data_IF_784729363098
#
_entry.id   IF_784729363098
#
_cell.length_a   1.000
_cell.length_b   1.000
_cell.length_c   1.000
_cell.angle_alpha   90.00
_cell.angle_beta   90.00
_cell.angle_gamma   90.00
#
_symmetry.space_group_name_H-M   'P 1'
#
loop_
_entity.id
_entity.type
_entity.pdbx_description
1 polymer ?
#
# COMPACT_ATOMS: atom_id res chain seq x y z
N UNK A 1 -5.41 -12.74 0.40
CA UNK A 1 -4.57 -12.32 1.54
C UNK A 1 -4.04 -11.45 1.79
N UNK A 2 -4.61 -10.26 0.63
CA UNK A 2 -4.63 -8.72 1.03
C UNK A 2 -5.36 -7.90 1.67
N UNK A 3 -6.39 -8.29 2.08
CA UNK A 3 -6.97 -7.90 2.95
C UNK A 3 -8.31 -8.49 3.73
N UNK A 4 -8.07 -8.50 4.89
CA UNK A 4 -8.96 -9.71 6.08
C UNK A 4 -10.09 -8.49 6.36
N UNK A 5 -11.13 -9.55 6.73
CA UNK A 5 -12.67 -8.61 6.72
C UNK A 5 -12.62 -9.07 8.53
N UNK A 6 -12.80 -7.69 9.13
CA UNK A 6 -13.01 -7.86 10.54
C UNK A 6 -14.46 -6.61 11.04
N UNK A 7 -15.89 -7.80 11.66
CA UNK A 7 -16.13 -6.69 11.76
C UNK A 7 -17.17 -5.73 10.25
N UNK A 8 -17.23 -6.77 9.55
CA UNK A 8 -17.84 -6.35 7.99
C UNK A 8 -17.04 -4.87 7.50
N UNK A 9 -15.89 -4.82 7.89
CA UNK A 9 -14.70 -3.74 7.17
C UNK A 9 -13.85 -4.69 6.81
N UNK A 10 -13.14 -4.34 5.85
CA UNK A 10 -11.47 -4.50 5.20
C UNK A 10 -10.73 -3.89 5.54
N UNK A 11 -9.56 -4.90 6.32
CA UNK A 11 -8.44 -3.91 6.80
C UNK A 11 -7.36 -4.64 5.56
N UNK A 12 -6.31 -3.67 4.85
CA UNK A 12 -5.22 -4.19 4.42
C UNK A 12 -4.13 -5.05 5.50
N UNK A 13 -3.34 -6.21 4.32
CA UNK A 13 -2.62 -6.86 5.13
C UNK A 13 -1.39 -5.95 4.85
N UNK A 14 -0.29 -6.78 5.87
CA UNK A 14 0.90 -6.09 5.26
C UNK A 14 1.40 -6.53 3.96
N UNK A 15 0.88 -7.40 2.88
CA UNK A 15 0.71 -7.95 1.38
C UNK A 15 -0.11 -7.16 1.12
N UNK A 16 -1.19 -6.48 1.62
CA UNK A 16 -1.87 -5.53 0.86
C UNK A 16 -1.09 -4.59 0.41
N UNK A 17 -0.48 -4.15 1.49
CA UNK A 17 -0.09 -2.53 1.75
C UNK A 17 1.51 -2.91 0.89
N UNK A 18 1.87 -3.50 0.64
CA UNK A 18 3.19 -3.75 0.09
C UNK A 18 2.54 -3.51 -1.83
N UNK A 19 1.79 -4.37 -2.14
CA UNK A 19 1.58 -4.46 -3.12
C UNK A 19 0.78 -2.95 -3.97
N UNK A 20 -0.13 -2.77 -2.94
CA UNK A 20 -0.54 -1.28 -3.05
C UNK A 20 0.33 -0.15 -3.47
N UNK A 21 1.44 -0.26 -2.39
CA UNK A 21 2.87 0.66 -2.69
C UNK A 21 3.32 0.53 -4.15
N UNK A 22 3.19 -0.57 -4.43
CA UNK A 22 4.39 -1.31 -5.51
C UNK A 22 3.60 -1.08 -7.11
N UNK A 23 2.41 -1.42 -6.94
CA UNK A 23 1.31 -0.56 -8.18
C UNK A 23 1.24 0.95 -8.30
N UNK A 24 1.03 1.50 -7.25
CA UNK A 24 1.53 3.21 -7.41
C UNK A 24 2.19 3.65 -7.77
N UNK A 25 3.37 2.81 -7.16
CA UNK A 25 4.58 3.82 -7.69
C UNK A 25 5.22 2.94 -9.31
N UNK A 26 4.66 1.99 -9.80
CA UNK A 26 4.82 1.22 -11.05
C UNK A 26 4.37 0.89 -12.10
N UNK A 27 3.29 1.31 -11.50
CA UNK A 27 2.42 1.13 -12.47
C UNK A 27 1.09 1.89 -12.42
N UNK A 28 1.26 3.45 -11.63
CA UNK A 28 0.40 4.20 -11.66
C UNK A 28 -0.65 4.91 -12.26
N UNK A 29 -0.46 4.58 -14.02
CA UNK A 29 -1.65 4.86 -15.25
C UNK A 29 -2.58 3.95 -14.60
N UNK A 30 -1.92 2.29 -14.13
CA UNK A 30 -3.54 1.38 -14.03
C UNK A 30 -3.83 1.43 -12.97
N UNK A 31 -3.74 1.86 -11.80
CA UNK A 31 -4.17 2.61 -10.38
C UNK A 31 -5.21 3.45 -10.55
N UNK A 32 -5.24 4.45 -11.55
CA UNK A 32 -5.74 5.84 -11.33
C UNK A 32 -7.15 5.87 -11.77
N UNK A 33 -7.73 6.18 -11.34
CA UNK A 33 -9.68 6.01 -11.37
C UNK A 33 -10.07 6.52 -12.31
N UNK A 34 -8.80 7.45 -13.32
CA UNK A 34 -9.62 8.19 -14.55
C UNK A 34 -8.91 6.89 -15.33
N UNK A 35 -8.25 5.51 -15.35
CA UNK A 35 -7.94 4.86 -16.08
C UNK A 35 -9.28 3.80 -16.39
N UNK A 36 -9.76 3.84 -15.16
CA UNK A 36 -10.90 2.54 -15.48
C UNK A 36 -11.96 3.48 -16.44
N UNK A 37 -11.94 4.92 -15.46
CA UNK A 37 -13.61 5.79 -16.58
C UNK A 37 -13.15 5.28 -18.07
N UNK A 38 -12.05 5.86 -18.52
CA UNK A 38 -11.28 5.71 -19.98
C UNK A 38 -11.58 4.27 -20.26
N UNK A 39 -11.11 3.17 -19.52
CA UNK A 39 -11.84 1.73 -20.07
C UNK A 39 -13.01 1.52 -20.70
N UNK A 40 -13.81 1.69 -19.46
CA UNK A 40 -15.40 1.52 -19.91
C UNK A 40 -15.81 2.79 -20.68
N UNK A 41 -15.86 3.92 -20.88
CA UNK A 41 -16.09 4.60 -22.36
C UNK A 41 -15.65 3.74 -23.48
N UNK A 42 -14.73 3.08 -23.72
CA UNK A 42 -14.08 2.73 -24.76
C UNK A 42 -15.15 1.57 -25.14
N UNK A 43 -15.38 0.59 -23.95
CA UNK A 43 -16.08 -0.88 -24.11
C UNK A 43 -17.34 -0.30 -24.55
N UNK A 44 -17.97 1.13 -24.20
CA UNK A 44 -19.02 1.03 -24.44
C UNK A 44 -19.08 1.76 -25.98
N UNK A 45 -17.90 2.61 -26.24
CA UNK A 45 -17.96 2.91 -28.01
C UNK A 45 -17.90 1.47 -28.68
N UNK A 46 -16.56 0.67 -28.05
CA UNK A 46 -16.97 -0.95 -28.88
C UNK A 46 -18.41 -1.70 -28.85
N UNK A 47 -19.19 -1.11 -28.06
CA UNK A 47 -20.57 -1.98 -28.08
C UNK A 47 -21.76 -1.24 -28.82
N UNK A 48 -21.60 0.09 -29.04
CA UNK A 48 -21.70 0.92 -30.01
C UNK A 48 -21.37 0.95 -31.98
N UNK A 49 -20.24 0.25 -31.79
CA UNK A 49 -19.57 -0.23 -33.21
C UNK A 49 -18.96 1.03 -33.78
N UNK A 50 -18.72 2.24 -32.76
CA UNK A 50 -17.38 3.38 -33.47
C UNK A 50 -16.09 3.05 -32.73
N UNK A 51 -15.40 2.08 -31.95
CA UNK A 51 -14.36 1.37 -31.95
C UNK A 51 -14.46 0.31 -32.35
N UNK A 52 -13.04 -0.40 -32.63
CA UNK A 52 -12.88 -2.27 -32.71
C UNK A 52 -12.10 -2.65 -31.63
N UNK A 53 -12.69 -3.25 -31.04
CA UNK A 53 -12.04 -3.94 -29.74
C UNK A 53 -10.53 -4.89 -30.01
N UNK A 54 -10.27 -5.02 -30.97
CA UNK A 54 -8.60 -5.81 -31.55
C UNK A 54 -7.96 -4.76 -31.63
N UNK A 55 -8.31 -3.79 -31.99
CA UNK A 55 -7.76 -2.23 -31.96
C UNK A 55 -7.50 -1.41 -30.46
N UNK A 56 -8.66 -1.54 -29.52
CA UNK A 56 -8.33 -1.51 -28.48
C UNK A 56 -7.50 -2.29 -27.34
N UNK A 57 -7.99 -3.52 -27.66
CA UNK A 57 -6.97 -4.34 -26.63
C UNK A 57 -5.41 -4.14 -27.46
N UNK A 58 -5.11 -3.83 -28.64
CA UNK A 58 -3.42 -3.91 -29.00
C UNK A 58 -2.65 -2.70 -28.31
N UNK A 59 -3.53 -1.65 -28.66
CA UNK A 59 -3.11 -0.64 -27.71
C UNK A 59 -2.67 -0.42 -26.25
N UNK A 60 -4.09 -0.86 -25.86
CA UNK A 60 -3.94 -1.49 -24.44
C UNK A 60 -2.75 -2.29 -23.83
N UNK A 61 -2.39 -3.48 -24.47
CA UNK A 61 -1.32 -4.53 -24.13
C UNK A 61 -0.13 -4.12 -24.86
N UNK A 62 -0.10 -3.10 -25.89
CA UNK A 62 1.25 -2.17 -26.09
C UNK A 62 1.61 -1.63 -25.38
N UNK A 63 1.41 -0.50 -24.36
CA UNK A 63 1.37 0.32 -23.48
C UNK A 63 1.58 -0.62 -22.25
N UNK A 64 0.75 -1.74 -21.72
CA UNK A 64 1.20 -2.60 -20.75
C UNK A 64 2.27 -2.95 -20.42
N UNK A 65 2.87 -3.65 -21.85
CA UNK A 65 3.71 -4.49 -21.87
C UNK A 65 5.30 -3.86 -21.62
N UNK A 66 5.35 -2.40 -22.56
CA UNK A 66 6.25 -1.67 -22.63
C UNK A 66 6.66 -0.86 -20.89
N UNK A 67 5.73 -1.23 -20.26
CA UNK A 67 5.36 -1.13 -18.84
C UNK A 67 6.34 -1.93 -17.84
N UNK A 68 5.85 -3.02 -18.32
CA UNK A 68 6.20 -4.20 -17.72
C UNK A 68 7.59 -4.71 -18.33
N UNK A 69 8.27 -4.31 -19.12
CA UNK A 69 9.41 -4.25 -20.02
C UNK A 69 10.34 -3.75 -18.89
N UNK A 70 9.91 -2.20 -18.81
CA UNK A 70 10.37 -1.46 -18.02
C UNK A 70 10.64 -1.45 -16.01
N UNK A 71 9.61 -2.47 -15.81
CA UNK A 71 9.69 -2.74 -14.40
C UNK A 71 10.40 -3.87 -14.56
N UNK A 72 10.33 -4.81 -15.11
CA UNK A 72 11.62 -5.76 -15.12
C UNK A 72 13.10 -5.88 -15.46
N UNK A 73 13.48 -3.99 -16.30
CA UNK A 73 15.07 -3.72 -16.30
C UNK A 73 15.56 -3.50 -14.53
N UNK A 74 13.98 -3.08 -13.63
CA UNK A 74 14.73 -2.34 -12.36
C UNK A 74 15.02 -3.51 -11.80
N UNK A 75 16.42 -3.58 -11.02
CA UNK A 75 17.02 -4.27 -10.00
C UNK A 75 15.96 -4.03 -8.41
N UNK A 76 15.82 -5.67 -8.38
CA UNK A 76 15.30 -6.11 -6.64
C UNK A 76 15.13 -5.00 -5.84
N UNK A 77 16.64 -4.49 -5.95
CA UNK A 77 17.08 -3.41 -4.62
C UNK A 77 16.29 -1.92 -5.18
N UNK A 78 16.50 -1.53 -6.11
CA UNK A 78 16.17 -0.77 -5.99
C UNK A 78 14.19 -0.13 -6.21
N UNK A 79 13.46 -1.25 -6.55
CA UNK A 79 12.55 -1.53 -6.37
C UNK A 79 12.14 -1.74 -4.69
N UNK A 80 13.10 -2.11 -4.24
CA UNK A 80 12.75 -1.90 -2.29
C UNK A 80 13.12 -0.62 -1.82
N UNK A 81 13.96 -0.05 -2.14
CA UNK A 81 14.08 0.81 -1.09
C UNK A 81 13.23 2.07 -2.07
N UNK A 82 12.73 2.16 -3.23
CA UNK A 82 11.48 2.85 -3.41
C UNK A 82 10.10 2.56 -2.45
N UNK A 83 9.94 1.04 -2.67
CA UNK A 83 9.33 0.58 -1.35
C UNK A 83 8.94 1.59 -0.15
N UNK A 84 10.62 1.27 0.42
CA UNK A 84 10.87 1.58 1.67
C UNK A 84 10.52 3.29 2.20
N UNK A 85 11.03 4.31 0.98
CA UNK A 85 10.39 5.46 1.18
C UNK A 85 8.96 5.82 1.03
N UNK A 86 8.13 5.23 0.57
CA UNK A 86 6.42 4.99 -0.05
C UNK A 86 5.95 4.49 1.45
N UNK A 87 6.04 3.24 1.88
CA UNK A 87 5.58 2.87 3.21
C UNK A 87 6.08 3.20 4.36
N UNK A 88 7.61 4.33 4.34
CA UNK A 88 8.13 4.59 5.23
C UNK A 88 7.33 4.80 6.75
N UNK A 89 6.51 5.81 6.67
CA UNK A 89 5.32 6.30 7.24
C UNK A 89 4.52 5.57 7.99
N UNK A 90 4.08 4.16 7.16
CA UNK A 90 3.11 3.04 7.82
C UNK A 90 3.90 2.37 8.49
N UNK A 91 5.29 2.04 8.29
CA UNK A 91 5.79 0.91 8.92
C UNK A 91 6.57 1.44 9.90
N UNK A 92 7.40 2.63 10.40
CA UNK A 92 8.28 3.42 11.50
C UNK A 92 7.37 4.21 11.85
N UNK A 93 8.01 4.61 12.79
CA UNK A 93 8.08 5.70 13.81
C UNK A 93 7.84 6.91 13.49
N UNK A 94 7.31 8.03 13.97
CA UNK A 94 7.33 9.43 13.32
C UNK A 94 7.62 9.95 14.37
N UNK A 95 8.80 10.80 14.27
CA UNK A 95 9.22 11.49 15.78
C UNK A 95 8.09 13.03 15.62
N UNK A 96 8.04 13.67 16.81
CA UNK A 96 7.13 15.05 17.02
C UNK A 96 7.52 15.80 15.98
N UNK A 97 8.72 15.97 15.06
CA UNK A 97 9.09 16.66 13.91
C UNK A 97 8.51 16.26 12.46
N UNK A 98 7.92 14.77 12.70
CA UNK A 98 7.12 14.12 11.11
C UNK A 98 8.36 13.73 10.60
N UNK A 99 9.28 13.88 11.53
CA UNK A 99 10.99 12.39 10.99
C UNK A 99 10.62 10.98 10.99
N UNK A 100 11.19 10.48 9.69
CA UNK A 100 10.81 8.91 10.18
C UNK A 100 12.08 8.26 10.97
N UNK A 101 11.65 7.37 12.13
CA UNK A 101 12.90 7.24 12.79
C UNK A 101 13.32 5.45 12.32
N UNK A 102 13.92 5.34 11.99
CA UNK A 102 14.55 3.85 11.22
C UNK A 102 15.66 3.19 12.27
N UNK A 103 16.06 4.13 13.41
CA UNK A 103 17.11 3.15 14.10
C UNK A 103 16.68 2.00 14.34
N UNK A 104 18.06 0.92 14.44
CA UNK A 104 17.81 -0.21 15.37
C UNK A 104 17.82 0.15 16.77
N UNK A 105 16.64 -0.98 16.50
CA UNK A 105 16.66 -0.69 18.59
C UNK A 105 17.50 -2.01 19.11
N UNK A 106 18.16 -2.33 18.52
CA UNK A 106 19.07 -3.28 19.10
C UNK A 106 20.31 -3.39 19.06
N UNK A 107 21.14 -2.77 17.65
CA UNK A 107 22.35 -2.22 18.03
C UNK A 107 22.55 -0.42 18.14
N UNK A 108 21.45 0.32 18.04
CA UNK A 108 21.01 1.56 18.14
C UNK A 108 22.27 2.14 16.80
N UNK A 109 23.38 1.56 16.10
CA UNK A 109 24.08 2.15 15.35
C UNK A 109 23.61 1.88 13.61
N UNK A 110 22.94 1.03 13.56
CA UNK A 110 22.15 0.75 12.32
C UNK A 110 20.59 1.26 11.73
N UNK A 111 20.26 0.63 10.34
CA UNK A 111 19.05 1.54 9.99
C UNK A 111 18.16 0.47 9.73
N UNK A 112 16.80 0.58 9.84
CA UNK A 112 15.87 -0.30 9.73
C UNK A 112 15.51 -0.41 8.17
N UNK A 113 15.30 -1.02 7.07
CA UNK A 113 14.52 -1.11 5.41
C UNK A 113 13.76 -2.40 5.65
N UNK A 114 13.13 -2.14 4.53
CA UNK A 114 12.73 -3.32 4.09
C UNK A 114 13.42 -4.07 3.42
N UNK A 115 13.39 -5.49 3.49
CA UNK A 115 14.23 -6.68 3.24
C UNK A 115 13.33 -7.75 1.98
N UNK A 116 13.74 -8.24 1.64
CA UNK A 116 12.55 -9.07 0.88
C UNK A 116 13.67 -10.67 1.33
N UNK A 117 12.56 -11.42 2.03
CA UNK A 117 13.02 -13.26 2.40
C UNK A 117 13.30 -14.00 0.75
N UNK A 118 14.24 -14.51 1.42
CA UNK A 118 14.12 -15.85 0.08
C UNK A 118 13.27 -16.90 0.00
N UNK A 119 12.41 -17.21 1.33
CA UNK A 119 10.94 -17.46 1.23
C UNK A 119 9.79 -16.95 0.80
N UNK A 120 10.08 -15.83 0.22
CA UNK A 120 9.04 -15.19 -0.35
C UNK A 120 8.75 -13.97 1.21
N UNK A 121 8.21 -13.40 0.40
CA UNK A 121 7.65 -12.05 1.52
C UNK A 121 8.86 -10.79 1.90
N UNK A 122 8.30 -9.99 2.75
CA UNK A 122 8.76 -8.57 3.14
C UNK A 122 9.02 -8.76 4.38
N UNK A 123 10.08 -8.47 5.08
CA UNK A 123 10.16 -8.08 6.65
C UNK A 123 11.45 -6.65 6.76
N UNK A 124 11.04 -6.03 7.84
CA UNK A 124 12.09 -5.39 7.87
C UNK A 124 13.54 -5.76 8.96
N UNK A 125 14.63 -5.23 7.92
CA UNK A 125 15.59 -6.10 9.38
C UNK A 125 16.54 -4.93 8.73
N UNK A 126 18.08 -4.94 9.66
CA UNK A 126 18.82 -3.93 9.82
C UNK A 126 19.96 -3.82 9.05
N UNK A 127 20.70 -2.64 8.53
CA UNK A 127 21.28 -2.64 7.60
C UNK A 127 23.11 -3.52 8.12
N UNK A 128 22.75 -3.76 9.75
CA UNK A 128 24.53 -3.96 10.20
C UNK A 128 24.25 -5.89 9.97
N UNK A 129 23.39 -6.35 9.08
CA UNK A 129 23.65 -8.02 9.40
C UNK A 129 25.02 -7.94 8.39
N UNK A 130 25.44 -9.40 9.41
CA UNK A 130 25.48 -9.88 10.05
C UNK A 130 25.34 -9.98 11.49
N UNK A 131 26.30 -8.81 12.03
CA UNK A 131 26.21 -8.35 13.01
C UNK A 131 25.06 -8.02 13.98
N UNK A 132 24.41 -7.26 13.57
CA UNK A 132 22.67 -7.54 13.88
C UNK A 132 21.78 -8.04 13.20
N UNK A 133 21.61 -9.29 14.03
CA UNK A 133 20.22 -9.51 13.31
C UNK A 133 18.99 -9.57 13.76
N UNK A 134 18.62 -8.25 14.11
CA UNK A 134 17.13 -7.93 14.29
C UNK A 134 16.98 -7.35 13.14
N UNK A 135 15.20 -8.34 13.02
CA UNK A 135 14.31 -8.22 12.22
C UNK A 135 13.04 -8.11 13.17
N UNK A 136 12.14 -7.58 12.58
CA UNK A 136 10.42 -7.68 12.81
C UNK A 136 9.87 -7.51 11.02
N UNK A 137 8.27 -8.09 11.34
CA UNK A 137 7.35 -7.80 10.59
C UNK A 137 7.23 -6.55 9.91
N UNK A 138 6.52 -5.83 8.72
CA UNK A 138 6.31 -5.08 8.37
C UNK A 138 5.00 -4.47 9.26
N UNK A 139 3.81 -5.11 9.81
CA UNK A 139 3.20 -4.43 10.94
C UNK A 139 4.09 -4.11 12.28
N UNK A 140 3.64 -2.64 12.88
CA UNK A 140 3.86 -2.59 14.45
C UNK A 140 2.72 -3.63 15.08
N UNK A 141 1.64 -4.05 14.63
CA UNK A 141 0.53 -4.34 15.85
C UNK A 141 -0.15 -5.63 14.73
N UNK A 142 -0.31 -6.28 15.59
CA UNK A 142 -1.87 -7.69 14.62
C UNK A 142 -2.86 -6.48 14.43
N UNK A 143 -3.32 -6.98 13.38
CA UNK A 143 -5.02 -5.96 13.03
C UNK A 143 -5.59 -6.18 13.97
N UNK A 144 -5.81 -7.64 14.56
CA UNK A 144 -6.18 -7.68 16.37
C UNK A 144 -6.25 -6.61 17.35
N UNK A 145 -5.06 -6.22 17.42
CA UNK A 145 -4.66 -5.19 18.57
C UNK A 145 -5.07 -3.89 18.17
N UNK A 146 -5.38 -3.47 16.87
CA UNK A 146 -5.53 -2.24 16.83
C UNK A 146 -7.08 -1.42 16.86
N UNK A 147 -8.09 -2.73 17.19
CA UNK A 147 -9.75 -2.47 16.91
C UNK A 147 -9.45 -2.76 18.98
N UNK A 148 -9.19 -1.53 20.03
CA UNK A 148 -9.82 -0.78 20.37
C UNK A 148 -10.78 -0.05 20.38
N UNK A 149 -12.03 -0.71 20.11
CA UNK A 149 -13.10 0.37 19.75
C UNK A 149 -12.97 1.26 20.70
N UNK A 150 -12.44 2.26 19.58
CA UNK A 150 -12.25 3.48 20.08
C UNK A 150 -13.90 4.20 20.71
N UNK A 151 -13.39 4.92 21.74
CA UNK A 151 -14.71 5.93 22.53
C UNK A 151 -15.22 6.50 21.51
N UNK A 152 -16.79 6.62 21.51
CA UNK A 152 -17.47 7.26 20.49
C UNK A 152 -17.52 8.59 20.27
N UNK A 153 -16.63 8.99 19.07
CA UNK A 153 -15.94 10.45 18.38
C UNK A 153 -17.11 10.91 18.04
N UNK A 154 -17.35 12.01 19.21
CA UNK A 154 -17.76 13.79 18.59
C UNK A 154 -17.47 13.81 17.13
N UNK A 155 -18.69 13.90 16.21
CA UNK A 155 -18.09 14.49 15.11
C UNK A 155 -18.77 16.00 15.02
N UNK A 156 -19.90 16.27 16.20
CA UNK A 156 -20.57 17.93 15.55
C UNK A 156 -22.01 17.61 16.31
N UNK A 157 -22.69 18.50 16.42
CA UNK A 157 -24.04 18.75 16.50
C UNK A 157 -25.01 18.60 15.17
N UNK A 158 -26.30 18.12 15.23
CA UNK A 158 -27.36 18.34 13.88
C UNK A 158 -27.97 19.96 14.37
N UNK A 159 -28.79 19.63 13.34
CA UNK A 159 -30.07 20.98 13.40
C UNK A 159 -31.28 21.36 15.00
N UNK A 160 -31.10 19.97 15.58
CA UNK A 160 -31.80 20.22 17.01
C UNK A 160 -30.88 20.64 18.02
N UNK A 161 -29.42 20.71 18.21
CA UNK A 161 -27.84 20.84 19.12
C UNK A 161 -27.99 19.56 19.72
N UNK A 162 -28.49 18.53 19.28
CA UNK A 162 -27.79 17.49 19.65
C UNK A 162 -26.91 17.14 19.38
N UNK A 163 -25.61 16.30 20.46
CA UNK A 163 -24.72 15.84 19.79
C UNK A 163 -24.46 14.82 18.94
N UNK A 164 -23.68 14.20 17.75
CA UNK A 164 -23.74 13.50 16.95
C UNK A 164 -22.49 12.95 17.00
N UNK A 165 -22.57 11.05 17.50
CA UNK A 165 -21.14 10.71 17.88
C UNK A 165 -20.87 9.64 16.84
N UNK A 166 -19.40 9.28 15.98
CA UNK A 166 -19.14 7.99 15.29
C UNK A 166 -19.26 6.98 16.41
N UNK A 167 -20.03 6.00 16.13
CA UNK A 167 -20.22 4.72 16.73
C UNK A 167 -19.13 3.58 15.54
N UNK A 168 -18.79 2.93 16.40
CA UNK A 168 -17.88 1.87 15.35
C UNK A 168 -19.69 1.22 15.25
N UNK A 169 -20.24 1.18 14.35
CA UNK A 169 -21.25 0.93 13.72
C UNK A 169 -21.44 -0.43 14.00
N UNK A 170 -22.90 -0.67 14.66
CA UNK A 170 -23.54 -2.62 14.14
C UNK A 170 -24.56 -1.78 13.00
#
# INVERSE_FOLDING_TARGET
GYADILNKRFFPTDRGKLISAFLEKLFTKYVDYNFTAKLEDQLDDITSGKEDWIKVLEQFWNDFNKNVSQVKEKRTREVLDMLNESLGSLIFETDSNGSIDRKCKLCQTGQLSLKNSFRGGAFIGCSNYPECKFTRPLSKVKAAEQINLAEPRFIGKNEMDKDIFLKNGR
#
